data_IF_793407259240
#
_entry.id   IF_793407259240
#
_cell.length_a   1.000
_cell.length_b   1.000
_cell.length_c   1.000
_cell.angle_alpha   90.00
_cell.angle_beta   90.00
_cell.angle_gamma   90.00
#
_symmetry.space_group_name_H-M   'P 1'
#
loop_
_entity.id
_entity.type
_entity.pdbx_description
1 polymer ?
#
# COMPACT_ATOMS: atom_id res chain seq x y z
N UNK A 1 -21.77 -2.67 -15.24
CA UNK A 1 -23.19 -2.20 -15.63
C UNK A 1 -24.39 -2.98 -15.50
N UNK A 2 -24.11 -4.45 -15.98
CA UNK A 2 -25.30 -5.24 -15.42
C UNK A 2 -25.56 -5.06 -12.94
N UNK A 3 -24.37 -4.27 -12.43
CA UNK A 3 -24.80 -3.73 -11.51
C UNK A 3 -25.75 -2.65 -10.94
N UNK A 4 -25.42 -2.11 -11.50
CA UNK A 4 -26.28 -0.51 -11.95
C UNK A 4 -27.78 -0.75 -12.25
N UNK A 5 -27.74 -1.71 -12.98
CA UNK A 5 -29.39 -2.35 -13.60
C UNK A 5 -30.12 -3.05 -12.49
N UNK A 6 -28.89 -3.36 -11.31
CA UNK A 6 -29.51 -5.05 -10.67
C UNK A 6 -29.96 -4.33 -9.38
N UNK A 7 -28.72 -3.05 -8.76
CA UNK A 7 -29.24 -2.53 -7.63
C UNK A 7 -30.52 -1.30 -7.11
N UNK A 8 -30.77 -0.90 -8.12
CA UNK A 8 -32.47 -0.46 -8.29
C UNK A 8 -33.40 -1.74 -8.02
N UNK A 9 -33.21 -3.02 -8.33
CA UNK A 9 -33.90 -4.09 -8.13
C UNK A 9 -34.38 -4.16 -6.92
N UNK A 10 -32.97 -4.21 -6.28
CA UNK A 10 -32.74 -4.30 -4.79
C UNK A 10 -33.58 -3.18 -3.83
N UNK A 11 -34.10 -1.91 -4.35
CA UNK A 11 -34.59 -1.20 -3.61
C UNK A 11 -33.38 -0.03 -3.35
N UNK A 12 -32.49 0.58 -3.70
CA UNK A 12 -31.24 1.32 -3.57
C UNK A 12 -31.79 2.54 -3.95
N UNK A 13 -31.21 3.82 -3.45
CA UNK A 13 -31.55 4.98 -3.82
C UNK A 13 -30.57 5.22 -5.18
N UNK A 14 -30.79 6.12 -5.45
CA UNK A 14 -29.61 6.91 -6.67
C UNK A 14 -28.53 7.20 -5.88
N UNK A 15 -28.50 8.16 -5.06
CA UNK A 15 -27.30 8.27 -3.75
C UNK A 15 -26.14 6.72 -3.47
N UNK A 16 -27.14 5.94 -3.03
CA UNK A 16 -26.15 4.63 -3.05
C UNK A 16 -25.74 3.82 -3.94
N UNK A 17 -26.42 4.16 -5.31
CA UNK A 17 -25.83 3.60 -6.68
C UNK A 17 -24.91 4.09 -7.33
N UNK A 18 -24.92 5.86 -7.04
CA UNK A 18 -23.25 6.70 -7.04
C UNK A 18 -21.82 6.33 -5.95
N UNK A 19 -22.61 5.81 -4.83
CA UNK A 19 -21.53 5.66 -3.76
C UNK A 19 -20.98 4.20 -3.94
N UNK A 20 -21.69 3.42 -4.84
CA UNK A 20 -21.62 1.83 -5.11
C UNK A 20 -20.65 1.70 -6.08
N UNK A 21 -20.88 2.65 -7.18
CA UNK A 21 -19.82 2.81 -8.66
C UNK A 21 -18.35 3.54 -8.47
N UNK A 22 -18.25 4.80 -7.47
CA UNK A 22 -16.85 5.07 -6.75
C UNK A 22 -16.30 4.34 -5.83
N UNK A 23 -16.75 2.68 -5.08
CA UNK A 23 -16.13 2.24 -4.27
C UNK A 23 -15.76 1.12 -4.99
N UNK A 24 -16.53 0.58 -5.73
CA UNK A 24 -16.13 -0.34 -7.07
C UNK A 24 -14.76 -0.35 -7.99
N UNK A 25 -15.00 1.04 -8.19
CA UNK A 25 -13.61 2.00 -8.98
C UNK A 25 -12.54 2.17 -8.13
N UNK A 26 -12.09 2.20 -7.05
CA UNK A 26 -11.23 2.74 -6.10
C UNK A 26 -10.95 1.34 -5.26
N UNK A 27 -11.73 0.12 -5.19
CA UNK A 27 -11.86 -1.13 -5.09
C UNK A 27 -10.63 -1.90 -6.40
N UNK A 28 -11.42 -1.61 -7.42
CA UNK A 28 -10.39 -1.98 -8.78
C UNK A 28 -8.53 -1.78 -8.73
N UNK A 29 -8.85 -0.41 -8.20
CA UNK A 29 -7.33 0.57 -8.15
C UNK A 29 -6.37 -0.02 -6.76
N UNK A 30 -6.82 -0.31 -5.84
CA UNK A 30 -6.79 -1.00 -5.06
C UNK A 30 -6.07 -2.21 -4.91
N UNK A 31 -6.68 -2.91 -5.90
CA UNK A 31 -6.36 -4.50 -6.71
C UNK A 31 -5.11 -4.25 -7.16
N UNK A 32 -4.88 -3.47 -8.15
CA UNK A 32 -3.52 -2.82 -8.55
C UNK A 32 -2.13 -2.97 -7.87
N UNK A 33 -3.15 -1.85 -6.91
CA UNK A 33 -1.74 -1.79 -5.65
C UNK A 33 -1.49 -3.11 -5.09
N UNK A 34 -2.02 -3.92 -4.28
CA UNK A 34 -2.06 -5.18 -3.84
C UNK A 34 -0.97 -6.23 -4.97
N UNK A 35 -1.25 -5.64 -6.26
CA UNK A 35 -0.49 -7.14 -7.06
C UNK A 35 0.71 -6.21 -7.20
N UNK A 36 0.90 -4.83 -7.08
CA UNK A 36 2.51 -4.40 -7.48
C UNK A 36 3.33 -4.42 -5.19
N UNK A 37 2.23 -4.82 -4.37
CA UNK A 37 3.11 -5.43 -3.19
C UNK A 37 3.40 -6.38 -3.39
N UNK A 38 2.83 -7.85 -4.08
CA UNK A 38 2.88 -8.94 -4.15
C UNK A 38 4.17 -9.03 -5.33
N UNK A 39 4.25 -8.56 -6.00
CA UNK A 39 5.66 -8.52 -6.63
C UNK A 39 6.78 -7.76 -5.72
N UNK A 40 6.52 -6.36 -5.26
CA UNK A 40 7.16 -6.50 -4.33
C UNK A 40 8.31 -7.10 -3.29
N UNK A 41 7.12 -7.90 -2.83
CA UNK A 41 7.58 -8.99 -1.98
C UNK A 41 8.08 -9.88 -2.17
N UNK A 42 8.16 -10.22 -3.71
CA UNK A 42 8.19 -11.24 -4.16
C UNK A 42 10.16 -11.21 -4.61
N UNK A 43 10.16 -9.91 -4.91
CA UNK A 43 11.77 -9.41 -4.88
C UNK A 43 12.53 -9.12 -3.46
N UNK A 44 11.65 -9.89 -2.32
CA UNK A 44 12.16 -9.44 -0.85
C UNK A 44 12.60 -7.79 -0.52
N UNK A 45 11.96 -7.38 -1.38
CA UNK A 45 12.04 -5.75 -1.33
C UNK A 45 10.69 -5.39 -0.16
N UNK A 46 10.81 -5.61 0.81
CA UNK A 46 10.05 -5.38 2.07
C UNK A 46 10.07 -3.88 2.35
N UNK A 47 11.43 -3.15 2.54
CA UNK A 47 10.83 -1.53 2.74
C UNK A 47 10.18 -1.03 1.82
N UNK A 48 10.70 -1.23 0.48
CA UNK A 48 9.80 -0.50 -0.90
C UNK A 48 8.50 -0.99 -0.46
N UNK A 49 7.72 -2.47 -0.43
CA UNK A 49 6.40 -2.74 -0.26
C UNK A 49 5.62 -2.15 1.12
N UNK A 50 6.39 -2.00 2.19
CA UNK A 50 5.91 -1.08 3.10
C UNK A 50 5.65 0.17 2.67
N UNK A 51 6.30 1.02 2.04
CA UNK A 51 6.47 2.71 1.46
C UNK A 51 5.21 2.65 0.65
N UNK A 52 4.71 1.74 -0.26
CA UNK A 52 3.75 1.64 -1.00
C UNK A 52 2.61 1.70 -0.29
N UNK A 53 2.19 0.56 0.25
CA UNK A 53 1.31 -0.03 0.85
C UNK A 53 0.81 1.39 2.39
N UNK A 54 1.70 2.01 3.11
CA UNK A 54 1.80 2.85 3.59
C UNK A 54 1.49 4.15 3.35
N UNK A 55 1.83 4.59 2.29
CA UNK A 55 1.55 5.87 1.72
C UNK A 55 0.26 5.70 1.16
N UNK A 56 -0.39 4.49 0.51
CA UNK A 56 -1.93 4.34 0.19
C UNK A 56 -3.05 4.48 1.26
N UNK A 57 -2.43 3.82 2.34
CA UNK A 57 -3.17 3.65 3.39
C UNK A 57 -3.21 4.97 4.40
N UNK A 58 -1.72 5.76 4.38
CA UNK A 58 -2.03 7.77 4.91
C UNK A 58 -2.87 8.52 3.91
N UNK A 59 -2.23 8.47 2.69
CA UNK A 59 -3.24 9.36 1.94
C UNK A 59 -4.59 8.72 1.58
N UNK A 60 -5.33 7.84 1.57
CA UNK A 60 -6.77 7.45 1.46
C UNK A 60 -7.35 7.85 2.61
N UNK A 61 -6.88 7.67 4.16
CA UNK A 61 -7.30 8.35 5.44
C UNK A 61 -7.36 9.76 5.42
N UNK A 62 -6.28 10.67 5.07
CA UNK A 62 -6.54 11.55 4.97
C UNK A 62 -7.24 12.30 3.65
N UNK A 63 -7.27 11.69 2.71
CA UNK A 63 -8.25 12.23 1.65
C UNK A 63 -9.76 12.06 2.25
N UNK A 64 -9.91 10.75 2.80
CA UNK A 64 -10.87 10.16 3.25
C UNK A 64 -12.19 12.01 4.04
N UNK A 65 -11.39 11.80 5.02
CA UNK A 65 -11.26 12.78 5.80
C UNK A 65 -11.29 14.34 5.24
N UNK A 66 -11.08 14.65 4.27
CA UNK A 66 -11.08 16.38 3.84
C UNK A 66 -12.19 16.00 2.75
N UNK A 67 -12.42 14.72 2.36
CA UNK A 67 -13.55 14.45 1.21
C UNK A 67 -14.94 14.56 1.79
N UNK A 68 -15.07 13.95 3.01
CA UNK A 68 -16.57 13.83 3.68
C UNK A 68 -16.52 14.92 4.40
N UNK A 69 -15.26 16.15 4.98
CA UNK A 69 -15.53 17.10 5.08
C UNK A 69 -16.24 18.21 4.47
N UNK A 70 -15.83 18.39 3.63
CA UNK A 70 -16.25 19.43 2.18
C UNK A 70 -17.32 19.02 1.29
N UNK A 71 -17.08 17.65 0.98
CA UNK A 71 -17.96 17.39 -0.62
C UNK A 71 -19.36 16.98 -0.70
N UNK A 72 -19.44 16.36 1.13
CA UNK A 72 -20.04 14.86 1.36
C UNK A 72 -20.10 14.39 0.18
N UNK A 73 -18.51 13.89 -0.49
CA UNK A 73 -18.69 12.94 -1.46
C UNK A 73 -18.31 11.37 -0.89
N UNK A 74 -19.24 10.23 -0.61
CA UNK A 74 -18.44 9.28 -0.16
C UNK A 74 -17.84 8.25 -1.18
N UNK A 75 -16.91 7.98 -0.88
CA UNK A 75 -15.75 7.32 -1.45
C UNK A 75 -14.82 7.66 -2.43
N UNK A 76 -15.07 8.92 -2.95
CA UNK A 76 -13.96 9.48 -3.58
C UNK A 76 -12.75 9.87 -2.78
N UNK A 77 -12.64 9.90 -1.59
CA UNK A 77 -11.15 10.17 -1.37
C UNK A 77 -10.61 8.62 -1.16
N UNK A 78 -10.68 7.96 -1.32
CA UNK A 78 -10.11 6.67 -1.41
C UNK A 78 -9.92 6.50 -3.09
N UNK A 79 -10.72 6.35 -4.29
CA UNK A 79 -10.54 6.99 -5.65
C UNK A 79 -9.69 7.23 -5.77
N UNK A 80 -9.42 8.60 -5.49
CA UNK A 80 -8.53 9.59 -5.74
C UNK A 80 -6.91 9.40 -4.97
N UNK A 81 -7.08 8.57 -3.85
CA UNK A 81 -5.77 8.52 -3.33
C UNK A 81 -5.44 7.02 -4.25
N UNK A 82 -5.88 5.95 -4.26
CA UNK A 82 -5.69 4.73 -5.10
C UNK A 82 -5.03 5.38 -6.75
N UNK A 83 -5.23 6.28 -7.09
CA UNK A 83 -4.57 6.93 -8.12
C UNK A 83 -3.64 7.09 -8.07
N UNK A 84 -2.77 8.06 -7.02
CA UNK A 84 -1.60 8.90 -7.09
C UNK A 84 -1.20 7.62 -6.30
N UNK A 85 -1.69 6.51 -5.17
CA UNK A 85 -0.76 5.67 -4.81
C UNK A 85 -0.39 4.69 -5.93
N UNK A 86 -0.89 4.53 -6.83
CA UNK A 86 -1.12 4.03 -7.79
C UNK A 86 0.21 4.54 -8.92
N UNK A 87 0.06 5.86 -9.20
CA UNK A 87 1.25 6.28 -9.81
C UNK A 87 2.59 6.11 -9.14
N UNK A 88 2.70 6.47 -8.04
CA UNK A 88 3.61 6.40 -6.89
C UNK A 88 4.48 5.04 -7.16
N UNK A 89 3.48 3.71 -7.24
CA UNK A 89 3.56 2.73 -7.31
C UNK A 89 4.13 2.38 -8.49
N UNK A 90 3.35 2.52 -9.82
CA UNK A 90 4.62 2.45 -10.51
C UNK A 90 6.15 2.70 -10.78
N UNK A 91 6.45 4.16 -10.04
CA UNK A 91 7.85 4.37 -9.95
C UNK A 91 8.46 3.76 -9.21
N UNK A 92 7.90 3.34 -8.08
CA UNK A 92 8.62 2.62 -6.98
C UNK A 92 8.79 1.30 -8.19
N UNK A 93 8.59 0.55 -8.51
CA UNK A 93 8.00 -0.87 -8.93
C UNK A 93 9.38 -0.88 -10.43
N UNK A 94 9.56 0.75 -11.10
CA UNK A 94 9.93 0.23 -11.84
C UNK A 94 11.89 0.52 -11.48
N UNK A 95 11.78 1.69 -10.58
CA UNK A 95 13.02 1.99 -10.05
C UNK A 95 13.86 0.88 -9.34
N UNK A 96 12.61 -0.13 -8.96
CA UNK A 96 13.25 -1.36 -8.24
C UNK A 96 13.73 -2.47 -9.15
N UNK A 97 12.78 -2.39 -10.11
CA UNK A 97 13.11 -3.43 -11.54
C UNK A 97 14.32 -3.21 -12.25
N UNK A 98 14.88 -2.11 -12.48
CA UNK A 98 16.16 -1.93 -13.08
C UNK A 98 17.24 -1.68 -12.36
N UNK A 99 17.39 -2.30 -11.13
CA UNK A 99 17.98 -2.34 -10.03
C UNK A 99 17.75 -4.18 -9.60
N UNK A 100 17.21 -4.74 -10.13
CA UNK A 100 17.50 -6.56 -10.00
C UNK A 100 18.60 -6.91 -10.43
N UNK A 101 19.16 -6.76 -11.06
CA UNK A 101 19.97 -7.67 -11.67
C UNK A 101 21.51 -7.26 -10.49
N UNK A 102 21.15 -6.30 -9.33
CA UNK A 102 22.22 -5.95 -8.73
C UNK A 102 21.86 -6.73 -7.45
N UNK A 103 20.57 -6.42 -7.12
CA UNK A 103 20.58 -6.88 -5.48
C UNK A 103 20.23 -8.51 -5.70
N UNK A 104 19.91 -9.24 -6.98
CA UNK A 104 19.73 -10.72 -6.87
C UNK A 104 21.44 -11.31 -6.92
N UNK A 105 22.30 -10.41 -7.12
CA UNK A 105 23.67 -11.16 -7.70
C UNK A 105 24.76 -10.60 -6.63
N UNK A 106 24.51 -9.54 -6.23
CA UNK A 106 25.81 -8.57 -5.56
C UNK A 106 25.26 -8.17 -3.89
N UNK A 107 24.12 -8.94 -3.57
CA UNK A 107 23.65 -8.42 -2.22
C UNK A 107 23.64 -9.45 -0.87
N UNK A 108 24.52 -10.64 -1.81
CA UNK A 108 24.91 -11.71 -0.81
C UNK A 108 26.00 -11.26 -0.45
N UNK A 109 26.11 -11.17 1.26
CA UNK A 109 26.98 -10.64 1.73
C UNK A 109 28.19 -11.72 1.95
N UNK A 110 29.34 -11.30 1.31
CA UNK A 110 30.63 -12.22 1.08
C UNK A 110 30.90 -12.29 2.73
N UNK A 111 30.71 -10.86 3.70
CA UNK A 111 30.94 -11.13 5.18
C UNK A 111 29.71 -11.14 5.78
N UNK A 112 29.21 -12.54 6.69
CA UNK A 112 28.61 -12.69 7.70
C UNK A 112 29.11 -11.02 8.56
N UNK A 113 28.31 -10.12 8.76
CA UNK A 113 28.03 -9.17 9.91
C UNK A 113 26.99 -9.64 10.96
N UNK A 114 27.14 -10.30 12.45
CA UNK A 114 26.32 -9.96 12.85
C UNK A 114 25.86 -8.48 13.17
N UNK A 115 24.07 -8.56 13.23
CA UNK A 115 23.28 -7.72 13.07
C UNK A 115 23.19 -7.47 14.76
N UNK A 116 23.88 -6.65 15.64
CA UNK A 116 23.65 -6.71 17.03
C UNK A 116 21.98 -5.77 16.98
N UNK A 117 21.48 -6.16 17.40
CA UNK A 117 19.68 -6.20 17.65
C UNK A 117 19.45 -5.09 18.83
N UNK A 118 18.36 -4.01 18.75
CA UNK A 118 18.35 -3.02 19.46
C UNK A 118 18.26 -3.07 20.80
N UNK A 119 17.50 -5.18 20.74
CA UNK A 119 17.13 -5.50 22.40
C UNK A 119 18.09 -5.94 22.99
N UNK A 120 19.36 -6.93 21.56
CA UNK A 120 20.51 -6.95 22.71
C UNK A 120 21.93 -5.69 22.97
N UNK A 121 21.57 -4.56 22.72
CA UNK A 121 22.14 -3.31 22.88
C UNK A 121 21.48 -2.91 24.70
N UNK A 122 20.06 -2.76 24.47
CA UNK A 122 19.28 -2.68 25.80
C UNK A 122 19.69 -4.29 26.52
N UNK A 123 19.60 -5.55 26.53
CA UNK A 123 20.52 -6.18 27.19
C UNK A 123 21.59 -5.78 27.59
N UNK A 124 22.77 -5.61 26.93
CA UNK A 124 24.10 -4.95 27.88
C UNK A 124 24.00 -3.54 28.30
N UNK A 125 22.98 -2.70 28.16
CA UNK A 125 22.75 -2.02 29.10
C UNK A 125 22.14 -2.27 30.51
N UNK A 126 21.46 -3.00 30.63
CA UNK A 126 20.73 -3.63 32.01
C UNK A 126 22.12 -4.73 32.81
N UNK A 127 23.39 -5.23 31.97
CA UNK A 127 24.01 -5.83 33.02
C UNK A 127 23.79 -7.09 32.84
N UNK A 128 23.07 -7.78 32.28
CA UNK A 128 22.71 -9.17 31.64
C UNK A 128 23.06 -10.41 31.20
N UNK A 129 24.40 -9.70 30.36
CA UNK A 129 25.09 -10.71 30.11
C UNK A 129 26.71 -10.25 30.07
N UNK A 130 27.19 -10.68 31.41
CA UNK A 130 28.54 -10.78 31.69
C UNK A 130 29.24 -12.63 31.04
N UNK A 131 29.50 -12.37 30.00
CA UNK A 131 30.62 -13.77 29.49
C UNK A 131 31.18 -13.37 27.73
#
# INVERSE_FOLDING_TARGET
>A
FLGVRFLPFLGMTQDQIDIFMIVVLGTWFLSLIITFFLILLYFDEKKAAFWLIGSYTILSFLLTLLFMGLFNQYGGGMFVAAIISLYLGCRILISRLNEIDYTTFCSQPIVYKEKITGIERLLKRFGSLEE
#
